data_IF_663385081823
#
_entry.id   IF_663385081823
#
_cell.length_a   1.000
_cell.length_b   1.000
_cell.length_c   1.000
_cell.angle_alpha   90.00
_cell.angle_beta   90.00
_cell.angle_gamma   90.00
#
_symmetry.space_group_name_H-M   'P 1'
#
loop_
_entity.id
_entity.type
_entity.pdbx_description
1 polymer ?
#
# COMPACT_ATOMS: atom_id res chain seq x y z
N UNK A 1 -8.59 -10.05 -13.10
CA UNK A 1 -7.04 -10.70 -12.03
C UNK A 1 -7.75 -10.51 -10.64
N UNK A 2 -7.24 -8.98 -10.05
CA UNK A 2 -6.96 -9.03 -8.71
C UNK A 2 -8.39 -9.74 -7.33
N UNK A 3 -9.67 -9.85 -7.81
CA UNK A 3 -10.15 -10.22 -7.42
C UNK A 3 -9.72 -11.86 -7.20
N UNK A 4 -9.60 -12.77 -8.44
CA UNK A 4 -8.76 -13.65 -8.25
C UNK A 4 -7.71 -14.01 -7.54
N UNK A 5 -7.05 -13.33 -7.25
CA UNK A 5 -5.78 -12.99 -6.77
C UNK A 5 -6.25 -13.77 -5.45
N UNK A 6 -7.20 -12.54 -4.75
CA UNK A 6 -8.04 -12.65 -3.59
C UNK A 6 -8.59 -13.91 -2.87
N UNK A 7 -9.42 -14.24 -3.95
CA UNK A 7 -9.99 -15.79 -3.33
C UNK A 7 -8.84 -16.50 -3.43
N UNK A 8 -7.77 -16.62 -4.09
CA UNK A 8 -6.36 -17.49 -3.96
C UNK A 8 -5.77 -17.93 -2.76
N UNK A 9 -5.56 -16.60 -2.91
CA UNK A 9 -4.10 -15.96 -1.79
C UNK A 9 -4.85 -15.44 -0.58
N UNK A 10 -5.78 -14.89 -0.71
CA UNK A 10 -6.39 -13.69 0.81
C UNK A 10 -5.95 -12.39 1.15
N UNK A 11 -6.83 -11.59 0.96
CA UNK A 11 -6.61 -10.24 0.86
C UNK A 11 -5.51 -9.99 2.04
N UNK A 12 -5.02 -10.59 2.83
CA UNK A 12 -4.60 -10.22 3.51
C UNK A 12 -2.84 -10.71 3.16
N UNK A 13 -2.38 -11.84 2.74
CA UNK A 13 -1.06 -12.20 2.38
C UNK A 13 -0.62 -11.30 0.65
N UNK A 14 -1.94 -10.89 0.42
CA UNK A 14 -1.65 -9.53 -0.75
C UNK A 14 -1.02 -8.52 -0.08
N UNK A 15 -1.48 -8.19 0.83
CA UNK A 15 -1.39 -7.03 1.70
C UNK A 15 0.68 -6.74 2.01
N UNK A 16 0.47 -8.04 2.12
CA UNK A 16 2.10 -8.84 2.44
C UNK A 16 2.62 -8.33 1.96
N UNK A 17 2.67 -9.74 0.61
CA UNK A 17 3.24 -9.50 -0.78
C UNK A 17 3.21 -8.23 -1.23
N UNK A 18 2.33 -7.53 -1.68
CA UNK A 18 2.71 -6.15 -2.31
C UNK A 18 3.80 -4.76 -1.36
N UNK A 19 3.11 -5.26 0.18
CA UNK A 19 4.09 -3.83 1.33
C UNK A 19 5.32 -3.95 0.91
N UNK A 20 5.87 -6.02 0.97
CA UNK A 20 7.10 -5.80 0.36
C UNK A 20 7.97 -5.80 -0.77
N UNK A 21 6.77 -5.22 -1.47
CA UNK A 21 7.65 -5.37 -3.13
C UNK A 21 7.80 -3.65 -3.19
N UNK A 22 6.72 -2.80 -2.70
CA UNK A 22 6.77 -1.52 -2.46
C UNK A 22 8.25 -0.80 -1.59
N UNK A 23 8.51 -1.47 -0.16
CA UNK A 23 9.83 -1.58 0.14
C UNK A 23 10.51 -2.05 -0.43
N UNK A 24 10.85 -2.45 -1.04
CA UNK A 24 11.84 -3.11 -2.14
C UNK A 24 12.08 -2.15 -3.38
N UNK A 25 11.39 -1.75 -4.02
CA UNK A 25 11.23 -0.60 -5.08
C UNK A 25 11.91 0.27 -4.92
N UNK A 26 10.77 0.60 -3.82
CA UNK A 26 11.14 1.95 -3.40
C UNK A 26 12.00 2.80 -2.12
N UNK A 27 12.78 1.46 -2.23
CA UNK A 27 14.27 1.83 -1.30
C UNK A 27 15.69 2.12 -2.44
N UNK A 28 15.01 1.06 -3.33
CA UNK A 28 15.98 1.20 -4.70
C UNK A 28 15.67 2.37 -5.60
N UNK A 29 14.37 2.90 -5.53
CA UNK A 29 15.03 4.31 -6.38
C UNK A 29 15.53 5.47 -5.36
N UNK A 30 15.17 5.09 -3.89
CA UNK A 30 16.02 6.60 -3.05
C UNK A 30 17.41 5.68 -2.88
N UNK A 31 17.97 4.51 -2.99
CA UNK A 31 19.17 4.26 -2.91
C UNK A 31 19.74 4.84 -3.95
N UNK A 32 18.86 5.00 -5.16
CA UNK A 32 19.68 5.23 -7.24
C UNK A 32 19.95 6.96 -6.84
N UNK A 33 18.76 7.57 -6.19
CA UNK A 33 18.88 8.92 -5.97
C UNK A 33 20.17 9.31 -4.93
N UNK A 34 20.58 8.84 -4.21
CA UNK A 34 21.17 9.13 -3.20
C UNK A 34 23.25 8.60 -3.70
N UNK A 35 22.94 7.73 -4.40
CA UNK A 35 24.26 7.39 -5.27
C UNK A 35 24.16 7.63 -6.82
N UNK A 36 23.39 8.70 -7.38
CA UNK A 36 23.40 8.87 -8.22
C UNK A 36 23.48 8.07 -9.52
N UNK A 37 23.05 6.82 -9.56
CA UNK A 37 22.49 5.70 -10.09
C UNK A 37 22.17 6.23 -11.82
N UNK A 38 22.61 6.14 -12.80
CA UNK A 38 22.36 6.75 -13.96
C UNK A 38 21.67 5.08 -15.15
N UNK A 39 21.41 5.74 -15.98
CA UNK A 39 20.55 4.55 -17.33
C UNK A 39 19.39 4.24 -16.86
N UNK A 40 19.63 2.55 -17.05
CA UNK A 40 18.11 2.38 -16.78
C UNK A 40 18.06 1.61 -15.61
N UNK A 41 18.45 1.84 -14.27
CA UNK A 41 18.24 1.34 -12.98
C UNK A 41 16.62 1.81 -12.90
N UNK A 42 16.86 3.44 -12.66
CA UNK A 42 15.68 3.92 -12.24
C UNK A 42 14.19 3.15 -12.83
N UNK A 43 14.40 3.32 -14.08
CA UNK A 43 12.50 2.84 -14.88
C UNK A 43 12.69 1.56 -14.53
N UNK A 44 13.65 0.70 -14.45
CA UNK A 44 13.57 -1.15 -13.85
C UNK A 44 12.45 -0.66 -12.71
N UNK A 45 13.53 -0.04 -11.40
CA UNK A 45 13.19 -0.11 -9.97
C UNK A 45 11.32 0.64 -9.89
N UNK A 46 10.74 1.73 -10.78
CA UNK A 46 9.72 1.88 -11.21
C UNK A 46 8.88 1.13 -11.63
N UNK A 47 9.05 0.52 -12.06
CA UNK A 47 8.41 -0.79 -13.42
C UNK A 47 8.11 -1.68 -12.02
N UNK A 48 9.24 -2.29 -11.32
CA UNK A 48 9.09 -2.88 -9.81
C UNK A 48 7.85 -2.37 -9.07
N UNK A 49 7.68 -1.41 -9.06
CA UNK A 49 6.92 -0.50 -7.94
C UNK A 49 5.30 -0.55 -8.23
N UNK A 50 5.25 -0.50 -10.01
CA UNK A 50 4.18 -0.61 -10.57
C UNK A 50 3.54 -2.30 -10.66
N UNK A 51 4.67 -2.91 -11.09
CA UNK A 51 4.19 -4.54 -10.87
C UNK A 51 3.82 -4.60 -9.15
N UNK A 52 4.55 -4.40 -8.08
CA UNK A 52 3.93 -4.56 -7.15
C UNK A 52 2.59 -4.06 -6.61
N UNK A 53 1.94 -3.00 -7.43
CA UNK A 53 1.00 -2.11 -7.23
C UNK A 53 -0.09 -2.95 -7.50
N UNK A 54 0.19 -3.50 -9.00
CA UNK A 54 -0.58 -3.93 -9.55
C UNK A 54 -1.13 -5.26 -9.18
N UNK A 55 -0.49 -6.03 -8.58
CA UNK A 55 -0.68 -7.72 -7.67
C UNK A 55 -1.85 -7.67 -6.71
N UNK A 56 -1.76 -6.03 -6.22
CA UNK A 56 -2.49 -6.48 -5.41
C UNK A 56 -3.22 -5.05 -4.49
N UNK A 57 -2.42 -3.99 -4.54
CA UNK A 57 -3.19 -2.75 -3.68
C UNK A 57 -4.17 -2.33 -4.10
N UNK A 58 -4.04 -2.01 -5.31
CA UNK A 58 -5.19 -1.54 -6.48
C UNK A 58 -6.72 -2.12 -6.48
N UNK A 59 -6.44 -3.48 -5.95
CA UNK A 59 -7.67 -4.14 -5.53
C UNK A 59 -8.42 -4.23 -4.39
N UNK A 60 -6.95 -4.56 -3.12
CA UNK A 60 -7.25 -5.39 -1.64
C UNK A 60 -8.01 -3.85 -1.03
N UNK A 61 -7.58 -2.83 -1.33
CA UNK A 61 -8.15 -1.37 -0.96
C UNK A 61 -9.65 -1.46 -1.12
N UNK A 62 -10.02 -1.69 -2.04
CA UNK A 62 -11.67 -1.42 -2.68
C UNK A 62 -11.95 -2.58 -2.12
N UNK A 63 -11.87 -3.91 -1.86
CA UNK A 63 -12.18 -5.07 -1.10
C UNK A 63 -12.37 -5.05 0.60
N UNK A 64 -11.05 -4.43 1.08
CA UNK A 64 -11.14 -3.85 2.57
C UNK A 64 -12.19 -2.68 3.23
N UNK A 65 -12.60 -1.85 2.02
CA UNK A 65 -13.62 -0.50 2.33
C UNK A 65 -14.81 -1.36 2.23
N UNK A 66 -14.90 -2.44 1.84
CA UNK A 66 -16.47 -3.11 1.74
C UNK A 66 -16.39 -4.28 2.38
N UNK A 67 -15.71 -4.58 3.11
CA UNK A 67 -15.56 -5.83 4.54
C UNK A 67 -15.87 -4.66 5.85
N UNK A 68 -15.28 -3.93 5.94
CA UNK A 68 -15.29 -3.01 7.11
C UNK A 68 -17.10 -2.72 7.14
N UNK A 69 -17.63 -1.91 6.25
CA UNK A 69 -18.62 -1.53 6.58
C UNK A 69 -19.77 -2.60 6.27
N UNK A 70 -20.83 -2.20 7.65
CA UNK A 70 -22.09 -3.49 7.53
C UNK A 70 -23.36 -3.04 6.33
N UNK A 71 -23.86 -4.01 6.37
CA UNK A 71 -24.54 -3.85 4.78
C UNK A 71 -25.12 -2.87 4.84
N UNK A 72 -26.20 -2.63 5.43
CA UNK A 72 -27.01 -1.29 5.58
C UNK A 72 -25.90 0.40 5.36
N UNK A 73 -25.09 0.57 5.52
CA UNK A 73 -23.75 1.50 5.49
C UNK A 73 -22.84 1.47 4.30
N UNK A 74 -23.10 -0.06 4.14
CA UNK A 74 -21.62 -0.10 2.38
C UNK A 74 -21.54 0.89 1.30
N UNK A 75 -22.73 1.13 0.98
CA UNK A 75 -22.51 2.23 0.05
C UNK A 75 -22.22 3.64 -0.08
N UNK A 76 -22.63 4.56 1.61
CA UNK A 76 -22.30 5.43 1.98
C UNK A 76 -21.07 5.66 2.86
N UNK A 77 -20.61 4.12 3.20
CA UNK A 77 -19.05 3.94 3.66
C UNK A 77 -17.70 4.02 2.33
N UNK A 78 -18.74 2.95 1.30
CA UNK A 78 -17.48 3.33 0.06
C UNK A 78 -17.90 4.40 -0.65
N UNK A 79 -18.94 5.10 -0.26
CA UNK A 79 -18.63 6.37 -1.51
C UNK A 79 -17.42 7.64 -0.93
N UNK A 80 -17.87 7.54 0.87
CA UNK A 80 -16.79 8.29 1.48
C UNK A 80 -15.48 8.52 1.40
N UNK A 81 -15.11 6.68 1.48
CA UNK A 81 -14.07 6.30 1.57
C UNK A 81 -13.03 6.47 0.05
N UNK A 82 -14.38 6.57 -1.05
CA UNK A 82 -14.01 6.52 -2.31
C UNK A 82 -13.15 7.98 -2.53
N UNK A 83 -13.98 9.36 -1.63
CA UNK A 83 -13.92 10.51 -2.09
C UNK A 83 -12.53 10.99 -1.44
N UNK A 84 -12.55 10.40 -0.26
CA UNK A 84 -11.45 10.50 0.56
C UNK A 84 -9.88 10.14 -0.25
N UNK A 85 -9.98 9.22 -0.89
CA UNK A 85 -9.45 8.81 -1.22
C UNK A 85 -8.88 9.42 -2.84
N UNK A 86 -9.89 9.97 -3.61
CA UNK A 86 -9.12 10.72 -4.93
C UNK A 86 -8.75 12.14 -4.67
N UNK A 87 -9.59 12.89 -3.48
CA UNK A 87 -8.96 14.00 -2.94
C UNK A 87 -7.71 13.88 -2.57
N UNK A 88 -7.12 12.39 -1.53
CA UNK A 88 -5.75 12.65 -1.58
C UNK A 88 -4.66 12.24 -2.26
N UNK A 89 -5.28 10.91 -3.55
CA UNK A 89 -4.57 11.11 -4.75
C UNK A 89 -4.30 12.27 -5.90
N UNK A 90 -5.35 13.34 -5.67
CA UNK A 90 -4.84 14.73 -6.13
C UNK A 90 -3.87 15.44 -5.56
N UNK A 91 -3.91 15.42 -4.27
CA UNK A 91 -3.54 16.97 -3.37
C UNK A 91 -1.72 15.87 -3.59
N UNK A 92 -1.35 14.56 -2.74
CA UNK A 92 -0.31 13.94 -2.91
C UNK A 92 0.40 13.97 -3.79
N UNK A 93 0.27 13.61 -5.14
CA UNK A 93 1.42 14.21 -5.91
C UNK A 93 1.58 15.07 -6.75
N UNK A 94 0.16 16.00 -6.17
CA UNK A 94 0.74 17.94 -6.34
C UNK A 94 1.77 18.61 -5.92
N UNK A 95 2.18 17.32 -4.51
CA UNK A 95 2.99 18.09 -3.51
C UNK A 95 4.26 17.51 -3.91
N UNK A 96 4.23 16.81 -4.70
CA UNK A 96 5.63 15.92 -5.34
C UNK A 96 6.61 16.99 -5.68
N UNK A 97 6.54 17.78 -6.57
CA UNK A 97 7.26 18.77 -7.08
C UNK A 97 7.97 19.72 -6.19
N UNK A 98 7.28 20.21 -4.84
CA UNK A 98 7.41 21.28 -3.77
C UNK A 98 8.91 20.40 -2.69
N UNK A 99 8.00 19.30 -2.78
CA UNK A 99 8.87 18.46 -2.01
C UNK A 99 10.29 17.78 -2.37
N UNK A 100 10.35 17.27 -3.63
CA UNK A 100 11.35 17.24 -4.72
C UNK A 100 12.18 18.68 -4.50
N UNK A 101 11.95 19.45 -4.49
CA UNK A 101 13.03 20.92 -4.27
C UNK A 101 13.12 21.41 -3.01
N UNK A 102 12.50 20.80 -2.08
CA UNK A 102 12.90 21.15 -0.84
C UNK A 102 13.62 19.96 0.12
N UNK A 103 13.29 18.91 0.26
CA UNK A 103 13.78 17.81 0.90
C UNK A 103 14.55 16.61 0.06
N UNK A 104 13.98 17.07 -1.67
CA UNK A 104 14.89 15.69 -1.88
C UNK A 104 14.17 14.81 -2.31
N UNK A 105 14.48 14.57 -3.65
CA UNK A 105 13.49 13.07 -5.08
C UNK A 105 14.18 11.90 -3.76
N UNK A 106 15.33 11.34 -3.10
CA UNK A 106 15.59 10.18 -2.78
C UNK A 106 15.05 10.48 -0.84
N UNK A 107 15.08 11.41 -0.03
CA UNK A 107 14.33 11.23 0.85
C UNK A 107 13.01 10.93 1.02
N UNK A 108 12.26 11.56 -0.06
CA UNK A 108 10.89 11.71 -0.24
C UNK A 108 10.52 10.13 -0.54
N UNK A 109 10.80 9.24 -1.61
CA UNK A 109 10.97 7.83 -1.66
C UNK A 109 11.32 7.00 -0.40
N UNK A 110 12.38 7.42 0.20
CA UNK A 110 12.40 6.59 1.23
C UNK A 110 11.79 6.64 2.63
N UNK A 111 11.02 7.99 2.89
CA UNK A 111 9.74 8.29 3.75
C UNK A 111 8.61 7.31 3.55
N UNK A 112 7.91 7.27 1.79
CA UNK A 112 7.43 6.31 1.55
C UNK A 112 7.33 5.03 1.44
N UNK A 113 8.95 4.37 1.56
CA UNK A 113 9.05 3.35 1.45
C UNK A 113 8.71 2.56 3.30
N UNK A 114 9.27 3.88 4.01
CA UNK A 114 9.25 3.28 5.60
C UNK A 114 7.88 3.48 5.90
N UNK A 115 6.36 4.34 5.61
CA UNK A 115 5.52 4.51 5.36
C UNK A 115 4.90 3.00 5.43
N UNK A 116 5.32 2.13 4.76
CA UNK A 116 4.82 0.90 4.02
C UNK A 116 4.91 -0.30 5.08
N UNK A 117 5.74 0.09 5.99
CA UNK A 117 5.61 -0.73 7.41
C UNK A 117 3.97 -0.15 8.34
N UNK A 118 3.29 0.77 7.94
CA UNK A 118 2.36 0.67 8.74
C UNK A 118 1.15 -0.07 8.53
N UNK A 119 0.78 -0.47 7.21
CA UNK A 119 0.09 -1.38 6.42
C UNK A 119 0.36 -2.63 6.83
N UNK A 120 1.47 -2.95 7.22
CA UNK A 120 1.74 -4.62 7.78
C UNK A 120 1.70 -4.14 9.30
N UNK A 121 1.79 -3.35 9.88
CA UNK A 121 1.76 -3.97 11.10
C UNK A 121 -0.12 -3.64 11.09
N UNK A 122 -0.59 -3.38 11.04
CA UNK A 122 -2.23 -2.77 10.88
C UNK A 122 -2.66 -4.60 10.39
N UNK A 123 -1.79 -5.24 9.28
CA UNK A 123 -2.62 -6.75 9.14
C UNK A 123 -1.82 -7.68 10.18
N UNK A 124 -1.11 -7.16 11.05
CA UNK A 124 -0.22 -8.07 12.19
C UNK A 124 -1.30 -7.79 13.15
N UNK A 125 -1.99 -6.64 13.83
CA UNK A 125 -2.67 -6.51 14.77
C UNK A 125 -3.97 -6.89 14.70
N UNK A 126 -4.45 -7.16 12.83
CA UNK A 126 -5.47 -7.63 13.31
C UNK A 126 -5.98 -9.16 13.13
N UNK A 127 -4.52 -9.88 12.69
CA UNK A 127 -4.61 -11.37 12.70
C UNK A 127 -4.22 -11.62 14.58
N UNK A 128 -3.74 -10.70 15.15
CA UNK A 128 -3.28 -11.51 16.47
C UNK A 128 -5.31 -10.99 17.41
N UNK A 129 -5.33 -10.38 17.08
CA UNK A 129 -7.24 -9.73 17.26
C UNK A 129 -8.30 -11.30 16.68
N UNK A 130 -7.92 -11.65 16.09
CA UNK A 130 -8.64 -13.18 15.22
C UNK A 130 -8.28 -14.01 16.35
N UNK A 131 -6.82 -14.02 16.29
CA UNK A 131 -6.48 -15.49 17.56
C UNK A 131 -7.24 -15.22 18.45
N UNK A 132 -6.77 -14.46 19.39
CA UNK A 132 -7.21 -14.25 20.65
C UNK A 132 -9.16 -14.51 20.63
N UNK A 133 -10.03 -14.25 19.75
CA UNK A 133 -11.10 -14.38 19.30
C UNK A 133 -11.23 -16.00 19.53
N UNK A 134 -10.75 -16.78 18.62
CA UNK A 134 -10.64 -18.53 18.58
C UNK A 134 -10.82 -18.86 19.48
N UNK A 135 -9.16 -18.50 20.58
CA UNK A 135 -8.93 -18.91 21.67
C UNK A 135 -9.92 -19.18 22.54
N UNK A 136 -10.28 -17.85 22.49
CA UNK A 136 -11.91 -17.19 23.76
C UNK A 136 -12.97 -18.26 22.90
N UNK A 137 -13.45 -19.11 22.13
CA UNK A 137 -14.52 -20.00 22.29
C UNK A 137 -13.71 -21.26 22.35
N UNK A 138 -12.75 -21.75 22.94
CA UNK A 138 -12.23 -23.10 23.39
C UNK A 138 -11.97 -23.25 24.57
N UNK A 139 -12.21 -22.13 25.43
CA UNK A 139 -12.35 -22.05 27.17
C UNK A 139 -13.86 -22.22 27.21
#
# INVERSE_FOLDING_TARGET
MGIYLIDRLGRKQLMYICSFGYIISLSLVSAAFFFSWEGSAMPIFLFMFIAAHAIGQGTVIWVFISEIFPNNLRSSGQSFGSSVHWVLAAIVPSLVPVLFSTIGAGMVFLFFAIMMGVPVAICNFYDAGNQRSKLRRIE
#
